data_IF_024570014622
#
_entry.id   IF_024570014622
#
_cell.length_a   1.000
_cell.length_b   1.000
_cell.length_c   1.000
_cell.angle_alpha   90.00
_cell.angle_beta   90.00
_cell.angle_gamma   90.00
#
_symmetry.space_group_name_H-M   'P 1'
#
loop_
_entity.id
_entity.type
_entity.pdbx_description
1 polymer ?
#
# COMPACT_ATOMS: atom_id res chain seq x y z
N UNK A 1 27.62 -17.45 6.70
CA UNK A 1 26.16 -16.40 7.47
C UNK A 1 26.15 -15.38 6.16
N UNK A 2 24.68 -15.83 5.55
CA UNK A 2 24.31 -14.96 4.31
C UNK A 2 24.36 -13.86 4.87
N UNK A 3 24.81 -12.44 4.47
CA UNK A 3 24.12 -11.10 5.04
C UNK A 3 23.23 -11.16 4.02
N UNK A 4 21.58 -11.09 3.98
CA UNK A 4 20.75 -10.57 3.15
C UNK A 4 20.67 -8.81 3.48
N UNK A 5 20.52 -8.51 2.31
CA UNK A 5 20.04 -7.25 2.13
C UNK A 5 19.46 -6.46 2.49
N UNK A 6 18.80 -6.27 3.42
CA UNK A 6 17.05 -5.97 4.11
C UNK A 6 17.23 -4.40 3.26
N UNK A 7 16.67 -4.39 2.31
CA UNK A 7 16.05 -2.55 2.35
C UNK A 7 14.87 -2.16 2.78
N UNK A 8 14.94 -1.88 3.59
CA UNK A 8 13.74 -0.83 4.24
C UNK A 8 12.49 -1.96 4.40
N UNK A 9 11.84 -1.62 5.53
CA UNK A 9 10.13 -2.21 5.72
C UNK A 9 9.47 -1.40 5.08
N UNK A 10 8.86 -1.94 3.95
CA UNK A 10 7.13 -1.51 3.50
C UNK A 10 6.48 -1.16 4.17
N UNK A 11 6.06 -0.02 4.71
CA UNK A 11 4.68 0.54 5.56
C UNK A 11 3.64 0.17 4.54
N UNK A 12 2.64 0.06 4.68
CA UNK A 12 1.28 0.53 4.00
C UNK A 12 0.06 1.22 5.53
N UNK A 13 -0.60 2.02 4.95
CA UNK A 13 -1.26 2.47 5.80
C UNK A 13 -2.91 2.87 5.58
N UNK A 14 -3.60 2.12 6.50
CA UNK A 14 -4.91 2.38 5.77
C UNK A 14 -5.49 3.93 6.38
N UNK A 15 -5.94 4.07 5.20
CA UNK A 15 -6.43 5.77 5.10
C UNK A 15 -8.34 5.72 5.55
N UNK A 16 -8.98 6.50 5.36
CA UNK A 16 -10.33 7.46 5.61
C UNK A 16 -10.46 8.31 5.11
N UNK A 17 -11.50 8.57 4.22
CA UNK A 17 -12.24 9.86 3.50
C UNK A 17 -13.21 10.22 4.20
N UNK A 18 -12.99 11.35 4.61
CA UNK A 18 -14.42 12.27 4.88
C UNK A 18 -15.52 12.34 3.85
N UNK A 19 -16.05 11.35 3.70
CA UNK A 19 -17.09 11.39 2.33
C UNK A 19 -18.10 11.71 2.86
N UNK A 20 -19.15 12.49 2.47
CA UNK A 20 -20.23 12.76 2.40
C UNK A 20 -21.10 11.99 1.04
N UNK A 21 -22.12 11.46 1.92
CA UNK A 21 -22.45 10.25 1.25
C UNK A 21 -22.81 10.57 -0.39
N UNK A 22 -22.45 9.48 -1.08
CA UNK A 22 -22.94 9.27 -2.65
C UNK A 22 -23.20 8.21 -2.89
N UNK A 23 -24.65 7.41 -2.32
CA UNK A 23 -24.48 5.70 -2.91
C UNK A 23 -24.37 5.31 -4.24
N UNK A 24 -23.18 4.63 -4.45
CA UNK A 24 -23.62 3.90 -5.95
C UNK A 24 -24.20 2.34 -5.88
N UNK A 25 -25.00 2.37 -6.49
CA UNK A 25 -25.31 0.59 -6.75
C UNK A 25 -24.63 -0.24 -6.76
N UNK A 26 -24.01 -1.05 -6.00
CA UNK A 26 -23.67 -2.48 -6.24
C UNK A 26 -24.30 -3.57 -5.86
N UNK A 27 -23.49 -4.51 -6.64
CA UNK A 27 -24.16 -5.77 -6.71
C UNK A 27 -24.61 -6.66 -5.29
N UNK A 28 -25.60 -7.64 -5.32
CA UNK A 28 -25.62 -7.85 -4.05
C UNK A 28 -25.46 -9.82 -4.52
N UNK A 29 -24.79 -9.67 -3.21
CA UNK A 29 -23.78 -10.97 -2.45
C UNK A 29 -24.68 -11.16 -1.27
N UNK A 30 -25.28 -12.71 -1.01
CA UNK A 30 -25.59 -13.14 -0.15
C UNK A 30 -25.33 -12.50 1.49
N UNK A 31 -26.32 -12.24 1.86
CA UNK A 31 -26.37 -12.42 3.59
C UNK A 31 -27.53 -12.92 3.99
N UNK A 32 -27.73 -13.40 4.73
CA UNK A 32 -29.59 -13.35 5.25
C UNK A 32 -29.41 -12.67 6.35
N UNK A 33 -30.57 -11.90 6.22
CA UNK A 33 -31.50 -11.07 7.40
C UNK A 33 -31.99 -9.92 6.82
N UNK A 34 -32.86 -9.61 7.18
CA UNK A 34 -33.83 -8.41 6.33
C UNK A 34 -33.63 -7.01 6.85
N UNK A 35 -32.60 -6.54 6.95
CA UNK A 35 -31.71 -5.03 6.95
C UNK A 35 -30.67 -5.13 5.77
N UNK A 36 -30.89 -4.33 5.01
CA UNK A 36 -29.95 -3.72 4.43
C UNK A 36 -29.57 -2.65 5.17
N UNK A 37 -27.65 -2.57 5.12
CA UNK A 37 -26.68 -1.96 5.71
C UNK A 37 -27.15 -0.51 5.72
N UNK A 38 -27.39 0.27 7.06
CA UNK A 38 -27.63 2.00 6.73
C UNK A 38 -26.05 2.62 6.03
N UNK A 39 -25.10 2.04 6.33
CA UNK A 39 -23.82 2.78 5.79
C UNK A 39 -22.85 1.49 4.41
N UNK A 40 -22.73 1.53 3.74
CA UNK A 40 -21.44 1.20 2.50
C UNK A 40 -20.33 2.24 2.58
N UNK A 41 -19.37 1.49 2.97
CA UNK A 41 -17.83 1.81 2.79
C UNK A 41 -16.89 1.17 1.43
N UNK A 42 -16.48 2.11 0.76
CA UNK A 42 -15.77 1.28 -0.63
C UNK A 42 -14.31 1.44 -0.20
N UNK A 43 -13.92 -0.05 -0.05
CA UNK A 43 -12.44 0.13 0.55
C UNK A 43 -11.41 -0.61 -0.94
N UNK A 44 -10.75 0.46 -1.32
CA UNK A 44 -9.25 0.27 -2.34
C UNK A 44 -8.21 -0.90 -2.05
N UNK A 45 -8.42 -1.89 -2.84
CA UNK A 45 -6.81 -2.57 -3.04
C UNK A 45 -6.30 -2.98 -3.98
N UNK A 46 -5.39 -2.89 -3.95
CA UNK A 46 -4.26 -2.65 -5.19
C UNK A 46 -3.63 -4.49 -5.56
N UNK A 47 -3.80 -4.93 -4.32
CA UNK A 47 -3.41 -6.67 -4.17
C UNK A 47 -4.40 -7.06 -4.63
N UNK A 48 -4.17 -8.74 -5.69
CA UNK A 48 -4.85 -9.55 -5.64
C UNK A 48 -5.94 -10.22 -4.68
N UNK A 49 -6.94 -11.22 -4.67
CA UNK A 49 -7.81 -11.90 -3.80
C UNK A 49 -6.50 -13.17 -3.34
N UNK A 50 -6.64 -13.12 -2.24
CA UNK A 50 -6.03 -14.06 -1.55
C UNK A 50 -4.21 -13.84 -1.24
N UNK A 51 -4.48 -12.49 -1.64
CA UNK A 51 -3.16 -11.87 -0.97
C UNK A 51 -2.81 -11.48 0.62
N UNK A 52 -2.62 -11.57 1.55
CA UNK A 52 -2.33 -11.70 2.94
C UNK A 52 -3.13 -10.19 3.07
N UNK A 53 -2.84 -8.95 2.22
CA UNK A 53 -2.97 -7.58 2.77
C UNK A 53 -4.81 -7.59 2.29
N UNK A 54 -4.97 -8.38 1.58
CA UNK A 54 -6.39 -8.55 0.69
C UNK A 54 -7.33 -8.72 2.14
N UNK A 55 -6.60 -10.34 2.14
CA UNK A 55 -7.81 -10.67 3.64
C UNK A 55 -7.51 -10.46 4.53
N UNK A 56 -6.82 -9.34 5.01
CA UNK A 56 -6.70 -8.15 6.11
C UNK A 56 -7.82 -7.48 6.19
N UNK A 57 -7.59 -7.14 4.92
CA UNK A 57 -8.99 -5.62 4.52
C UNK A 57 -10.44 -6.62 4.60
N UNK A 58 -10.37 -8.19 4.25
CA UNK A 58 -11.70 -8.62 4.56
C UNK A 58 -12.09 -9.20 5.68
N UNK A 59 -10.91 -9.28 6.56
CA UNK A 59 -10.85 -9.42 7.89
C UNK A 59 -11.62 -7.98 8.92
N UNK A 60 -11.41 -6.85 8.41
CA UNK A 60 -11.50 -5.96 8.94
C UNK A 60 -12.78 -4.98 8.02
N UNK A 61 -14.03 -5.86 7.25
CA UNK A 61 -14.92 -5.70 7.12
C UNK A 61 -15.90 -6.14 7.47
N UNK A 62 -15.50 -7.36 7.77
CA UNK A 62 -16.37 -8.63 8.58
C UNK A 62 -16.35 -7.94 10.13
N UNK A 63 -14.95 -7.54 11.02
CA UNK A 63 -15.06 -6.80 12.18
C UNK A 63 -16.17 -5.80 12.06
N UNK A 64 -15.96 -5.06 10.99
CA UNK A 64 -16.55 -3.56 11.23
C UNK A 64 -18.57 -3.93 10.91
N UNK A 65 -19.02 -5.00 10.27
CA UNK A 65 -20.11 -5.59 10.13
C UNK A 65 -20.35 -6.02 11.10
N UNK A 66 -19.98 -7.35 11.86
CA UNK A 66 -19.97 -7.49 12.96
C UNK A 66 -20.40 -6.71 14.32
N UNK A 67 -19.41 -5.51 14.50
CA UNK A 67 -19.06 -4.61 15.51
C UNK A 67 -20.60 -3.73 15.48
N UNK A 68 -20.92 -3.17 14.15
CA UNK A 68 -21.89 -2.99 14.13
C UNK A 68 -23.51 -3.09 13.89
N UNK A 69 -23.46 -4.84 14.18
CA UNK A 69 -24.70 -5.67 13.46
C UNK A 69 -24.89 -5.62 12.42
N UNK A 70 -24.34 -5.32 11.54
CA UNK A 70 -24.62 -5.00 9.77
C UNK A 70 -24.85 -3.61 9.65
N UNK A 71 -25.03 -2.99 10.39
CA UNK A 71 -25.22 -1.36 9.97
C UNK A 71 -24.57 -1.04 8.79
N UNK A 72 -23.18 -1.25 9.26
CA UNK A 72 -22.04 -0.58 8.44
C UNK A 72 -21.85 -2.16 7.77
N UNK A 73 -21.36 -1.58 6.14
CA UNK A 73 -21.17 -2.55 5.24
C UNK A 73 -19.67 -2.34 4.46
N UNK A 74 -18.59 -2.65 4.39
CA UNK A 74 -17.09 -2.44 4.32
C UNK A 74 -17.29 -3.56 2.59
N UNK A 75 -17.30 -2.95 1.43
CA UNK A 75 -17.08 -3.38 0.33
C UNK A 75 -15.56 -3.17 -0.60
N UNK A 76 -14.49 -4.65 -0.63
CA UNK A 76 -13.21 -4.39 -1.11
C UNK A 76 -13.45 -4.50 -2.58
N UNK A 77 -12.54 -3.45 -2.87
CA UNK A 77 -12.04 -3.75 -4.51
C UNK A 77 -11.01 -4.46 -4.47
N UNK A 78 -10.21 -5.58 -4.91
CA UNK A 78 -9.46 -5.90 -5.08
C UNK A 78 -8.31 -5.87 -6.30
N UNK A 79 -7.46 -6.13 -6.26
CA UNK A 79 -6.23 -6.34 -8.05
C UNK A 79 -6.57 -4.94 -8.62
N UNK A 80 -6.92 -3.64 -7.80
CA UNK A 80 -6.71 -2.27 -8.16
C UNK A 80 -7.52 -1.90 -9.28
N UNK A 81 -8.55 -2.48 -9.09
CA UNK A 81 -9.91 -2.04 -9.72
C UNK A 81 -10.35 -0.73 -9.47
N UNK A 82 -10.05 0.37 -8.82
CA UNK A 82 -10.95 1.20 -9.14
C UNK A 82 -9.15 2.36 -9.03
N UNK A 83 -7.89 1.65 -9.62
CA UNK A 83 -6.76 2.45 -10.14
C UNK A 83 -5.62 1.92 -9.23
N UNK A 84 -4.27 3.09 -9.32
CA UNK A 84 -3.27 2.62 -8.61
C UNK A 84 -3.58 3.37 -7.38
N UNK A 85 -2.24 3.36 -6.66
CA UNK A 85 -1.93 4.82 -5.53
C UNK A 85 -2.69 5.66 -5.82
N UNK A 86 -1.60 6.35 -6.43
CA UNK A 86 -2.14 7.91 -6.78
C UNK A 86 -3.51 7.97 -7.13
N UNK A 87 -4.70 7.41 -8.00
CA UNK A 87 -5.78 7.32 -8.30
C UNK A 87 -6.75 6.98 -7.06
N UNK A 88 -6.38 5.91 -6.38
CA UNK A 88 -6.85 6.25 -5.28
C UNK A 88 -7.17 7.09 -4.43
N UNK A 89 -5.47 7.86 -3.67
CA UNK A 89 -5.75 9.52 -3.09
C UNK A 89 -6.80 10.04 -3.74
N UNK A 90 -6.47 10.68 -4.75
CA UNK A 90 -7.15 11.58 -5.61
C UNK A 90 -8.92 11.24 -5.13
N UNK A 91 -9.22 9.73 -5.10
CA UNK A 91 -10.77 9.34 -5.42
C UNK A 91 -11.35 10.07 -3.88
N UNK A 92 -10.29 9.14 -2.87
CA UNK A 92 -10.59 10.12 -1.50
C UNK A 92 -11.07 11.16 -1.59
N UNK A 93 -9.82 12.21 -1.77
CA UNK A 93 -9.77 13.78 -1.83
C UNK A 93 -11.28 14.12 -2.67
N UNK A 94 -11.74 12.85 -3.15
CA UNK A 94 -13.27 13.98 -3.72
C UNK A 94 -14.05 13.07 -3.31
N UNK A 95 -14.08 12.11 -1.86
CA UNK A 95 -15.06 11.89 -1.69
C UNK A 95 -15.61 10.31 -2.46
N UNK A 96 -15.02 10.06 -3.38
CA UNK A 96 -15.49 8.86 -3.99
C UNK A 96 -15.12 7.40 -3.72
N UNK A 97 -14.38 7.35 -2.90
CA UNK A 97 -13.73 6.10 -2.08
C UNK A 97 -13.03 6.57 -0.78
N UNK A 98 -13.79 5.77 -0.03
CA UNK A 98 -13.79 5.81 1.53
C UNK A 98 -12.81 5.37 2.40
N UNK A 99 -12.14 4.29 1.96
CA UNK A 99 -11.37 3.66 2.82
C UNK A 99 -10.14 3.13 1.27
N UNK A 100 -8.82 3.45 1.99
CA UNK A 100 -7.77 2.48 0.84
C UNK A 100 -6.39 2.03 1.92
N UNK A 101 -6.21 0.99 1.44
CA UNK A 101 -5.08 0.86 2.45
C UNK A 101 -3.44 1.01 1.06
N UNK A 102 -3.12 2.24 1.48
CA UNK A 102 -2.21 2.68 0.86
C UNK A 102 -0.65 2.62 0.84
N UNK A 103 0.05 2.49 -0.25
CA UNK A 103 1.23 2.47 0.54
C UNK A 103 2.17 3.72 0.55
N UNK A 104 3.26 3.72 1.81
CA UNK A 104 3.48 4.99 2.55
C UNK A 104 4.47 5.69 1.72
N UNK A 105 5.31 4.98 0.24
CA UNK A 105 5.97 6.02 -0.56
C UNK A 105 4.80 6.98 -1.50
N UNK A 106 3.91 6.60 -1.84
CA UNK A 106 3.26 7.09 -2.65
C UNK A 106 1.97 8.13 -1.70
N UNK A 107 2.20 7.92 -0.75
CA UNK A 107 1.56 9.01 0.12
C UNK A 107 2.27 9.88 0.21
N UNK A 108 3.62 9.75 0.61
CA UNK A 108 4.70 10.49 0.87
C UNK A 108 4.42 11.50 -0.35
N UNK A 109 4.33 10.96 -1.83
CA UNK A 109 4.72 12.03 -3.51
C UNK A 109 3.25 12.66 -3.43
N UNK A 110 1.94 11.75 -2.86
CA UNK A 110 0.85 12.52 -2.72
C UNK A 110 0.59 13.99 -1.33
N UNK A 111 1.66 14.42 -1.34
CA UNK A 111 1.75 15.60 0.03
C UNK A 111 2.48 15.23 1.23
N UNK A 112 2.38 14.37 1.81
CA UNK A 112 2.74 14.02 3.02
C UNK A 112 4.07 13.41 3.56
N UNK A 113 5.49 14.23 2.57
CA UNK A 113 6.66 13.58 3.29
C UNK A 113 7.01 13.05 4.52
N UNK A 114 6.57 12.97 5.78
CA UNK A 114 6.73 12.52 6.58
C UNK A 114 6.69 11.09 6.55
N UNK A 115 5.89 10.33 5.69
CA UNK A 115 5.46 9.01 5.06
C UNK A 115 7.17 8.50 4.65
N UNK A 116 7.78 9.24 4.14
CA UNK A 116 9.31 8.82 3.78
C UNK A 116 10.09 8.20 4.81
N UNK A 117 10.11 8.51 6.04
CA UNK A 117 10.49 8.00 6.93
C UNK A 117 10.57 6.69 7.47
N UNK A 118 9.51 6.32 6.90
CA UNK A 118 8.90 4.86 7.08
C UNK A 118 9.65 3.90 6.12
N UNK A 119 9.50 4.29 5.10
CA UNK A 119 10.62 3.72 4.04
C UNK A 119 12.18 4.11 3.27
N UNK A 120 12.46 4.64 4.28
CA UNK A 120 13.92 4.62 4.20
C UNK A 120 14.83 3.95 3.76
N UNK A 121 16.08 3.03 3.19
CA UNK A 121 16.45 1.87 3.50
C UNK A 121 17.23 2.19 5.11
N UNK A 122 17.43 0.79 5.16
CA UNK A 122 18.12 0.36 6.56
C UNK A 122 17.49 1.28 8.04
N UNK A 123 16.79 2.59 8.10
CA UNK A 123 16.37 3.16 8.99
C UNK A 123 15.49 1.99 10.00
N UNK A 124 14.81 1.27 9.73
CA UNK A 124 15.07 0.00 10.99
C UNK A 124 15.47 -1.10 10.80
N UNK A 125 16.12 -1.43 12.37
CA UNK A 125 17.24 -2.26 12.46
C UNK A 125 16.40 -3.97 12.09
N UNK A 126 15.05 -3.87 12.60
CA UNK A 126 14.13 -5.15 12.63
C UNK A 126 12.93 -4.92 12.56
N UNK A 127 11.65 -5.83 12.52
CA UNK A 127 10.67 -5.94 12.94
C UNK A 127 10.21 -5.23 14.28
N UNK A 128 10.87 -5.78 15.42
CA UNK A 128 10.73 -4.98 16.75
C UNK A 128 11.11 -3.26 16.75
N UNK A 129 11.70 -2.82 15.77
CA UNK A 129 12.11 -1.39 15.92
C UNK A 129 10.96 -0.88 15.12
N UNK A 130 10.62 -1.55 13.95
CA UNK A 130 9.35 -0.62 13.19
C UNK A 130 8.05 -1.02 14.32
N UNK A 131 8.02 -1.34 14.54
CA UNK A 131 6.52 -1.61 15.43
C UNK A 131 6.67 -1.14 16.66
N UNK A 132 7.47 -1.03 17.27
CA UNK A 132 8.19 0.10 18.31
C UNK A 132 8.01 1.47 18.13
N UNK A 133 8.37 1.97 16.85
CA UNK A 133 8.35 3.53 16.23
C UNK A 133 6.61 3.50 15.93
N UNK A 134 6.16 2.74 15.02
CA UNK A 134 4.36 2.88 14.64
C UNK A 134 3.91 2.91 15.91
N UNK A 135 3.78 1.82 16.75
CA UNK A 135 3.24 2.00 18.19
C UNK A 135 3.94 3.25 19.42
N UNK A 136 4.82 4.35 18.97
CA UNK A 136 5.24 5.35 19.87
C UNK A 136 4.03 6.47 19.28
N UNK A 137 4.72 7.61 20.28
CA UNK A 137 3.72 9.09 19.80
C UNK A 137 4.19 9.31 18.22
N UNK A 138 5.77 9.20 18.22
CA UNK A 138 5.64 9.24 17.10
C UNK A 138 4.92 8.71 15.98
N UNK A 139 5.04 7.66 16.00
CA UNK A 139 4.02 6.95 14.91
C UNK A 139 2.56 7.39 14.99
N UNK A 140 2.17 7.94 15.88
CA UNK A 140 0.91 8.51 15.95
C UNK A 140 1.02 10.14 15.16
N UNK A 141 2.18 10.58 15.50
CA UNK A 141 2.22 12.04 15.05
C UNK A 141 2.32 11.94 13.58
N UNK A 142 3.21 10.96 12.86
CA UNK A 142 2.63 10.63 11.67
C UNK A 142 1.85 9.85 10.80
N UNK A 143 0.69 9.42 11.77
CA UNK A 143 -0.72 9.29 11.38
C UNK A 143 -1.13 10.77 11.13
N UNK A 144 -1.10 11.11 12.47
CA UNK A 144 -2.05 12.70 12.24
C UNK A 144 -1.87 13.47 10.92
N UNK A 145 -0.36 13.34 10.55
CA UNK A 145 0.45 14.40 10.07
C UNK A 145 -0.54 14.28 8.44
N UNK A 146 -0.95 12.78 8.30
CA UNK A 146 -1.84 12.85 6.97
C UNK A 146 -2.82 13.64 6.87
N UNK A 147 -3.83 14.02 7.83
CA UNK A 147 -4.52 14.55 8.07
C UNK A 147 -4.74 15.86 7.63
N UNK A 148 -3.25 16.68 8.11
CA UNK A 148 -2.97 18.04 7.63
C UNK A 148 -2.58 18.05 6.43
N UNK A 149 -1.99 17.36 6.08
CA UNK A 149 -1.27 17.31 4.31
C UNK A 149 -2.35 17.47 3.41
N UNK A 150 -3.39 16.49 3.59
CA UNK A 150 -3.97 15.93 2.78
C UNK A 150 -5.51 15.52 3.05
N UNK A 151 -6.02 16.04 4.04
CA UNK A 151 -7.48 15.95 4.64
C UNK A 151 -7.67 14.38 4.49
N UNK A 152 -6.82 13.36 4.65
CA UNK A 152 -7.46 12.01 5.07
C UNK A 152 -6.83 11.29 5.79
N UNK A 153 -7.60 10.99 6.74
CA UNK A 153 -7.27 10.58 8.07
C UNK A 153 -6.68 9.03 8.20
N UNK A 154 -5.27 8.86 8.29
CA UNK A 154 -4.48 8.24 8.90
C UNK A 154 -4.75 6.78 10.09
N UNK A 155 -5.65 5.69 9.94
CA UNK A 155 -6.07 4.39 10.83
C UNK A 155 -5.17 4.13 11.20
N UNK A 156 -4.63 3.00 10.89
CA UNK A 156 -3.49 2.21 11.24
C UNK A 156 -2.34 1.68 10.09
N UNK A 157 -1.59 0.90 10.90
CA UNK A 157 -0.01 1.11 10.13
C UNK A 157 -0.46 -0.75 9.61
N UNK A 158 0.04 -1.39 8.47
CA UNK A 158 0.20 -2.75 8.47
C UNK A 158 1.32 -2.97 7.39
N UNK A 159 1.90 -3.86 7.51
CA UNK A 159 3.18 -4.16 7.88
C UNK A 159 3.64 -5.31 6.50
N UNK A 160 4.47 -4.94 5.51
CA UNK A 160 4.61 -5.56 4.48
C UNK A 160 5.51 -6.59 4.23
N UNK A 161 6.18 -6.46 5.34
CA UNK A 161 7.66 -7.05 5.42
C UNK A 161 8.91 -6.02 5.06
N UNK A 162 10.08 -7.13 4.48
CA UNK A 162 11.39 -6.08 4.34
C UNK A 162 11.02 -6.36 2.65
N UNK A 163 11.80 -5.24 2.17
CA UNK A 163 11.74 -5.31 0.49
C UNK A 163 13.11 -6.31 0.34
N UNK A 164 13.12 -7.19 -1.22
CA UNK A 164 14.19 -7.64 -1.52
C UNK A 164 14.29 -7.21 -3.02
N UNK A 165 15.74 -7.38 -3.75
CA UNK A 165 15.68 -7.42 -5.10
C UNK A 165 15.26 -8.97 -5.93
N UNK A 166 14.79 -8.72 -6.56
CA UNK A 166 14.74 -10.15 -6.92
C UNK A 166 14.91 -10.17 -8.82
N UNK A 167 15.67 -11.00 -9.61
CA UNK A 167 16.11 -10.98 -10.77
C UNK A 167 15.66 -12.35 -11.70
N UNK A 168 15.30 -12.16 -12.53
CA UNK A 168 14.86 -13.02 -13.59
C UNK A 168 16.43 -13.97 -13.73
N UNK A 169 17.66 -13.37 -14.30
CA UNK A 169 18.44 -14.35 -15.02
C UNK A 169 19.84 -14.16 -14.34
N UNK A 170 19.85 -12.79 -13.61
CA UNK A 170 21.58 -13.19 -13.22
C UNK A 170 20.86 -12.73 -11.07
N UNK A 171 21.90 -13.60 -10.42
CA UNK A 171 21.32 -12.97 -9.07
C UNK A 171 22.24 -11.98 -8.55
N UNK A 172 21.64 -10.68 -7.80
CA UNK A 172 22.24 -9.59 -6.82
C UNK A 172 23.14 -10.02 -6.11
N UNK A 173 24.47 -10.24 -5.22
CA UNK A 173 25.26 -10.65 -4.44
C UNK A 173 26.11 -9.50 -4.10
N UNK A 174 26.08 -8.33 -4.98
CA UNK A 174 26.76 -7.11 -4.61
C UNK A 174 26.32 -6.06 -5.58
N UNK A 175 27.09 -4.93 -5.18
CA UNK A 175 26.37 -3.42 -5.38
C UNK A 175 26.48 -3.66 -6.71
N UNK A 176 27.69 -3.64 -7.47
CA UNK A 176 28.33 -4.09 -8.82
C UNK A 176 27.30 -4.88 -10.22
N UNK A 177 26.74 -6.05 -8.93
CA UNK A 177 25.90 -6.36 -9.82
C UNK A 177 24.50 -5.79 -10.19
N UNK A 178 24.23 -4.39 -9.84
CA UNK A 178 23.34 -4.22 -9.92
C UNK A 178 22.99 -2.95 -11.27
N UNK A 179 24.45 -2.44 -11.67
CA UNK A 179 24.64 -2.34 -13.01
C UNK A 179 23.86 -2.90 -14.03
N UNK A 180 23.11 -1.85 -14.92
CA UNK A 180 22.29 -1.75 -16.00
C UNK A 180 21.28 -3.02 -16.16
N UNK A 181 20.83 -3.42 -14.65
CA UNK A 181 19.64 -4.14 -14.78
C UNK A 181 18.42 -2.54 -14.93
N UNK A 182 17.34 -3.50 -15.51
CA UNK A 182 16.25 -2.54 -15.49
C UNK A 182 15.30 -2.98 -13.95
N UNK A 183 15.16 -2.45 -13.53
CA UNK A 183 14.16 -2.85 -11.90
C UNK A 183 13.07 -2.29 -11.48
N UNK A 184 12.14 -3.22 -11.74
CA UNK A 184 11.29 -2.35 -11.62
C UNK A 184 10.74 -1.70 -10.16
N UNK A 185 10.11 -0.65 -9.93
CA UNK A 185 9.96 0.01 -9.03
C UNK A 185 8.23 0.38 -8.98
N UNK A 186 7.95 0.96 -7.86
CA UNK A 186 6.31 1.93 -7.69
C UNK A 186 6.34 2.88 -8.81
N UNK A 187 5.35 2.99 -8.44
CA UNK A 187 5.46 4.86 -9.13
C UNK A 187 5.34 5.58 -8.07
N UNK A 188 6.53 5.63 -7.56
CA UNK A 188 6.88 6.88 -6.57
C UNK A 188 8.30 7.09 -6.80
N UNK A 189 8.64 8.08 -6.12
CA UNK A 189 10.05 8.73 -6.50
C UNK A 189 11.07 8.36 -5.77
N UNK A 190 11.01 7.80 -4.48
CA UNK A 190 11.95 7.70 -3.10
C UNK A 190 12.20 5.99 -4.25
N UNK A 191 11.52 5.35 -4.45
CA UNK A 191 12.20 4.19 -4.90
C UNK A 191 12.62 4.24 -6.50
N UNK A 192 12.43 5.01 -6.97
CA UNK A 192 13.26 5.52 -8.56
C UNK A 192 14.94 5.65 -8.10
N UNK A 193 14.72 7.10 -7.32
CA UNK A 193 15.93 7.24 -6.68
C UNK A 193 16.76 6.75 -5.82
N UNK A 194 16.24 5.36 -4.98
CA UNK A 194 17.01 4.34 -4.35
C UNK A 194 17.62 3.28 -5.35
N UNK A 195 17.13 2.52 -6.40
CA UNK A 195 17.25 1.98 -7.49
C UNK A 195 18.46 3.22 -8.53
N UNK A 196 18.58 3.94 -8.84
CA UNK A 196 19.34 4.83 -9.29
C UNK A 196 20.64 4.79 -8.48
N UNK A 197 20.48 5.10 -7.55
CA UNK A 197 21.40 5.19 -6.57
C UNK A 197 22.49 4.00 -6.29
N UNK A 198 22.08 3.09 -6.52
CA UNK A 198 22.53 1.59 -6.34
C UNK A 198 23.00 1.25 -7.89
N UNK A 199 23.20 2.29 -9.01
CA UNK A 199 23.63 1.69 -10.34
C UNK A 199 22.47 1.47 -11.02
N UNK A 200 21.60 1.01 -10.96
CA UNK A 200 20.46 0.17 -11.79
C UNK A 200 19.30 1.17 -12.46
N UNK A 201 19.11 1.09 -13.53
CA UNK A 201 17.69 1.26 -14.06
C UNK A 201 16.36 1.36 -13.54
N UNK A 202 15.65 2.42 -12.86
CA UNK A 202 14.21 2.19 -12.23
C UNK A 202 13.40 2.27 -13.23
N UNK A 203 12.51 1.39 -13.60
CA UNK A 203 11.45 1.50 -14.51
C UNK A 203 9.97 1.51 -13.56
N UNK A 204 9.45 2.71 -13.64
CA UNK A 204 8.01 2.87 -12.91
C UNK A 204 6.58 1.83 -13.68
N UNK A 205 6.42 0.91 -13.12
CA UNK A 205 5.35 -0.19 -13.00
C UNK A 205 4.62 -0.07 -12.74
N UNK A 206 3.00 -0.31 -12.76
CA UNK A 206 1.63 -0.53 -11.73
C UNK A 206 2.08 -1.95 -11.12
N UNK A 207 1.84 -2.61 -10.19
CA UNK A 207 1.44 -3.60 -9.70
C UNK A 207 1.14 -4.93 -10.52
N UNK A 208 -0.04 -4.70 -10.92
CA UNK A 208 -0.81 -5.11 -11.91
C UNK A 208 -0.20 -5.39 -13.15
N UNK A 209 0.78 -5.08 -13.61
CA UNK A 209 1.65 -5.35 -15.00
C UNK A 209 2.70 -5.79 -14.55
N UNK A 210 3.60 -5.81 -13.46
CA UNK A 210 4.60 -6.64 -13.14
C UNK A 210 4.81 -8.10 -13.51
N UNK A 211 4.08 -9.26 -13.86
CA UNK A 211 4.28 -10.18 -14.17
C UNK A 211 4.50 -10.19 -15.72
N UNK A 212 3.67 -9.05 -16.08
CA UNK A 212 3.66 -9.16 -17.71
C UNK A 212 5.12 -8.26 -18.25
N UNK A 213 5.74 -8.03 -17.22
CA UNK A 213 6.61 -6.85 -17.74
C UNK A 213 8.05 -7.72 -17.61
N UNK A 214 7.76 -9.03 -16.26
CA UNK A 214 8.81 -9.79 -15.91
C UNK A 214 9.22 -10.85 -17.47
N UNK A 215 7.60 -11.26 -17.58
CA UNK A 215 7.83 -12.33 -18.89
C UNK A 215 7.94 -12.16 -20.21
N UNK A 216 7.74 -10.71 -20.59
CA UNK A 216 8.50 -10.29 -21.72
C UNK A 216 9.66 -9.33 -21.88
N UNK A 217 10.31 -9.29 -20.77
CA UNK A 217 11.74 -9.04 -20.54
C UNK A 217 12.03 -7.92 -21.17
N UNK A 218 10.82 -7.21 -20.37
CA UNK A 218 11.00 -5.68 -20.35
C UNK A 218 11.44 -4.94 -19.31
N UNK A 219 11.50 -5.71 -17.85
CA UNK A 219 12.89 -5.55 -17.35
C UNK A 219 13.33 -6.63 -16.70
N UNK A 220 14.12 -6.51 -16.01
CA UNK A 220 15.10 -7.71 -15.51
C UNK A 220 15.01 -8.16 -13.75
N UNK A 221 13.93 -7.35 -13.08
CA UNK A 221 13.45 -7.52 -11.92
C UNK A 221 12.89 -7.01 -11.56
N UNK A 222 12.41 -6.90 -10.03
CA UNK A 222 12.08 -5.72 -8.92
C UNK A 222 12.40 -6.02 -7.87
#
# INVERSE_FOLDING_TARGET
MKKQLLIGAAAAVLIAGLAGGYGILGNKGAAGADNEPEIVLCYGEVNPEGHVLTDSAQYFADRVSELTGGRVMVEIYPSGQLGDDARCYQSMEMGALDLYRGNSMSLADSGNPMMSALVLPYVFRDRDHFWKVCGSDLGREILDNIQDCTGMIGLAYLDEGARNFFTTDRPVRRLEDMKGLKIRVQVASMMGDTVEALGAEAVPIAYAELYTALESGTIDGA
#
